data_IF_202997193649
#
_entry.id   IF_202997193649
#
_cell.length_a   1.000
_cell.length_b   1.000
_cell.length_c   1.000
_cell.angle_alpha   90.00
_cell.angle_beta   90.00
_cell.angle_gamma   90.00
#
_symmetry.space_group_name_H-M   'P 1'
#
loop_
_entity.id
_entity.type
_entity.pdbx_description
1 polymer ?
#
# COMPACT_ATOMS: atom_id res chain seq x y z
N UNK A 1 46.16 -19.52 -32.19
CA UNK A 1 45.66 -18.30 -30.94
C UNK A 1 44.23 -17.50 -31.42
N UNK A 2 44.17 -17.63 -32.45
CA UNK A 2 42.38 -16.95 -32.83
C UNK A 2 41.01 -17.29 -32.61
N UNK A 3 40.98 -18.72 -32.70
CA UNK A 3 39.97 -19.42 -32.35
C UNK A 3 39.98 -19.51 -30.74
N UNK A 4 40.63 -19.42 -30.45
CA UNK A 4 40.30 -19.16 -28.83
C UNK A 4 39.60 -17.82 -28.01
N UNK A 5 39.98 -17.22 -28.96
CA UNK A 5 39.32 -15.54 -28.50
C UNK A 5 37.98 -15.43 -29.37
N UNK A 6 37.59 -15.60 -30.46
CA UNK A 6 36.08 -15.89 -30.87
C UNK A 6 35.28 -17.06 -29.76
N UNK A 7 35.75 -17.93 -29.34
CA UNK A 7 34.68 -18.79 -28.70
C UNK A 7 34.74 -17.94 -27.26
N UNK A 8 35.61 -17.48 -26.38
CA UNK A 8 35.28 -16.33 -25.76
C UNK A 8 34.52 -15.05 -25.72
N UNK A 9 34.43 -14.64 -26.89
CA UNK A 9 33.34 -13.82 -26.94
C UNK A 9 32.49 -13.63 -27.46
N UNK A 10 32.14 -14.88 -27.84
CA UNK A 10 30.36 -15.57 -27.85
C UNK A 10 30.09 -16.00 -26.96
N UNK A 11 30.51 -16.82 -25.94
CA UNK A 11 30.11 -16.56 -24.13
C UNK A 11 29.85 -15.44 -23.67
N UNK A 12 30.61 -14.66 -24.36
CA UNK A 12 30.39 -13.39 -23.09
C UNK A 12 29.03 -12.69 -24.07
N UNK A 13 29.00 -12.69 -24.97
CA UNK A 13 27.82 -12.43 -26.20
C UNK A 13 26.48 -12.75 -25.11
N UNK A 14 26.35 -14.68 -25.09
CA UNK A 14 25.09 -14.86 -24.57
C UNK A 14 25.02 -15.04 -23.34
N UNK A 15 26.04 -14.72 -22.40
CA UNK A 15 25.79 -14.27 -20.59
C UNK A 15 25.34 -12.90 -20.46
N UNK A 16 25.54 -11.70 -21.82
CA UNK A 16 25.23 -10.49 -21.93
C UNK A 16 23.94 -10.61 -22.56
N UNK A 17 23.00 -11.15 -23.07
CA UNK A 17 21.97 -11.53 -23.97
C UNK A 17 21.40 -12.19 -23.05
N UNK A 18 21.69 -13.03 -22.03
CA UNK A 18 21.04 -13.54 -20.56
C UNK A 18 20.39 -12.90 -19.25
N UNK A 19 21.43 -11.88 -19.63
CA UNK A 19 21.51 -11.01 -18.49
C UNK A 19 20.64 -9.99 -18.62
N UNK A 20 20.43 -9.50 -19.93
CA UNK A 20 19.63 -8.49 -20.47
C UNK A 20 18.18 -9.02 -20.42
N UNK A 21 17.82 -10.15 -20.91
CA UNK A 21 16.60 -11.02 -21.03
C UNK A 21 16.14 -10.78 -19.43
N UNK A 22 16.93 -11.50 -18.29
CA UNK A 22 16.66 -11.40 -16.94
C UNK A 22 16.21 -10.43 -16.04
N UNK A 23 17.30 -8.88 -16.85
CA UNK A 23 16.97 -8.27 -16.58
C UNK A 23 15.43 -7.14 -16.73
N UNK A 24 15.39 -7.46 -17.95
CA UNK A 24 14.20 -6.84 -18.61
C UNK A 24 12.33 -7.76 -18.34
N UNK A 25 13.08 -9.58 -17.56
CA UNK A 25 12.14 -10.00 -17.24
C UNK A 25 11.73 -9.95 -15.89
N UNK A 26 12.44 -8.92 -15.13
CA UNK A 26 12.75 -8.60 -13.48
C UNK A 26 11.94 -7.32 -13.59
N UNK A 27 11.99 -6.25 -14.13
CA UNK A 27 11.41 -5.35 -14.91
C UNK A 27 9.95 -5.51 -14.85
N UNK A 28 9.67 -6.36 -16.07
CA UNK A 28 8.66 -6.50 -16.04
C UNK A 28 7.45 -7.53 -15.53
N UNK A 29 8.06 -8.30 -14.34
CA UNK A 29 7.89 -8.79 -13.40
C UNK A 29 7.67 -7.81 -12.31
N UNK A 30 8.36 -6.62 -12.13
CA UNK A 30 7.93 -5.30 -11.19
C UNK A 30 7.06 -4.64 -11.66
N UNK A 31 6.12 -4.67 -12.92
CA UNK A 31 5.65 -3.93 -13.58
C UNK A 31 4.59 -4.52 -13.72
N UNK A 32 4.19 -6.03 -13.10
CA UNK A 32 3.21 -6.53 -13.43
C UNK A 32 2.38 -6.12 -12.30
N UNK A 33 0.87 -5.46 -12.40
CA UNK A 33 0.02 -5.18 -11.14
C UNK A 33 -0.07 -6.31 -10.68
N UNK A 34 0.05 -6.57 -9.14
CA UNK A 34 -0.33 -7.44 -8.02
C UNK A 34 -1.76 -8.26 -8.58
N UNK A 35 -1.81 -9.52 -8.84
CA UNK A 35 -3.06 -10.34 -8.96
C UNK A 35 -4.20 -9.70 -7.98
N UNK A 36 -5.02 -9.07 -8.59
CA UNK A 36 -6.09 -8.07 -8.30
C UNK A 36 -6.18 -6.26 -8.22
N UNK A 37 -5.24 -6.19 -8.63
CA UNK A 37 -4.76 -4.64 -8.83
C UNK A 37 -5.70 -4.14 -9.98
N UNK A 38 -7.00 -2.95 -8.92
CA UNK A 38 -7.95 -2.28 -10.71
C UNK A 38 -6.96 -1.41 -11.27
N UNK A 39 -6.89 -1.39 -12.65
CA UNK A 39 -6.06 -0.48 -13.48
C UNK A 39 -6.96 0.50 -13.78
N UNK A 40 -8.36 0.93 -13.37
CA UNK A 40 -9.07 2.01 -13.24
C UNK A 40 -8.49 2.83 -11.99
N UNK A 41 -7.85 2.37 -10.43
CA UNK A 41 -7.17 2.92 -9.76
C UNK A 41 -6.68 4.03 -10.02
N UNK A 42 -6.71 5.26 -9.34
CA UNK A 42 -5.98 6.45 -9.61
C UNK A 42 -4.54 6.19 -8.33
N UNK A 43 -3.51 6.60 -8.59
CA UNK A 43 -2.35 6.34 -7.26
C UNK A 43 -2.58 6.55 -6.14
N UNK A 44 -2.45 6.16 -5.39
CA UNK A 44 -2.56 6.16 -3.83
C UNK A 44 -2.22 7.82 -3.65
N UNK A 45 -2.56 8.45 -2.61
CA UNK A 45 -1.37 9.75 -2.43
C UNK A 45 -1.49 9.53 -0.73
N UNK A 46 -0.16 10.40 -0.48
CA UNK A 46 0.24 10.88 0.89
C UNK A 46 0.14 11.75 1.09
N UNK A 47 0.35 12.62 2.18
CA UNK A 47 0.59 14.01 2.54
C UNK A 47 2.26 13.73 3.29
N UNK A 48 2.69 14.58 3.63
CA UNK A 48 3.97 14.94 4.31
C UNK A 48 3.27 14.29 6.01
N UNK A 49 4.52 13.37 6.46
CA UNK A 49 3.54 13.25 8.05
C UNK A 49 4.23 14.43 9.08
N UNK A 50 3.19 14.23 10.30
CA UNK A 50 2.98 15.50 10.83
C UNK A 50 3.05 15.10 12.47
N UNK A 51 2.92 15.49 13.44
CA UNK A 51 2.69 15.33 15.02
C UNK A 51 1.59 15.44 15.23
N UNK A 52 0.56 14.30 15.64
CA UNK A 52 -0.69 14.89 15.86
C UNK A 52 -0.75 13.80 17.36
N UNK A 53 -1.94 14.68 18.30
CA UNK A 53 -2.30 13.87 19.56
C UNK A 53 -3.47 12.92 19.66
N UNK A 54 -3.22 11.82 19.51
CA UNK A 54 -4.70 10.90 19.68
C UNK A 54 -4.83 10.62 21.01
N UNK A 55 -6.21 10.82 21.33
CA UNK A 55 -6.38 10.14 22.85
C UNK A 55 -5.35 10.51 24.13
N UNK A 56 -4.59 11.49 23.86
CA UNK A 56 -3.53 11.75 25.00
C UNK A 56 -2.53 11.26 24.64
N UNK A 57 -1.88 10.50 23.84
CA UNK A 57 -0.76 10.37 23.36
C UNK A 57 -0.54 11.20 22.50
N UNK A 58 0.92 11.03 22.23
CA UNK A 58 1.59 12.15 20.64
C UNK A 58 1.99 11.03 19.70
N UNK A 59 1.76 11.42 18.16
CA UNK A 59 1.53 10.14 17.47
C UNK A 59 2.69 10.85 16.03
N UNK A 60 2.89 10.15 15.10
CA UNK A 60 3.16 10.79 13.84
C UNK A 60 1.90 10.42 12.77
N UNK A 61 1.90 11.25 12.18
CA UNK A 61 0.21 11.44 11.45
C UNK A 61 0.97 11.02 9.77
N UNK A 62 0.05 10.32 8.73
CA UNK A 62 -0.17 10.97 7.91
C UNK A 62 -1.47 10.77 7.52
N UNK A 63 -2.31 11.56 6.32
CA UNK A 63 -3.12 11.72 5.62
C UNK A 63 -3.22 10.80 4.23
N UNK A 64 -3.68 10.09 4.13
CA UNK A 64 -3.27 9.03 3.00
C UNK A 64 -4.58 8.53 2.19
N UNK A 65 -4.93 8.39 0.96
CA UNK A 65 -5.86 8.02 0.24
C UNK A 65 -5.28 6.24 -0.62
N UNK A 66 -5.59 5.23 0.30
CA UNK A 66 -5.59 4.55 -1.11
C UNK A 66 -6.52 4.01 -1.92
N UNK A 67 -6.33 3.52 -2.79
CA UNK A 67 -7.01 3.28 -3.98
C UNK A 67 -6.55 1.81 -4.48
N UNK A 68 -6.19 1.14 -3.83
CA UNK A 68 -5.61 -0.25 -4.55
C UNK A 68 -5.20 -1.38 -3.39
N UNK A 69 -5.58 -2.76 -3.35
CA UNK A 69 -4.39 -3.33 -2.40
C UNK A 69 -3.18 -3.17 -2.78
N UNK A 70 -2.39 -4.09 -1.96
CA UNK A 70 -0.63 -4.27 -1.86
C UNK A 70 -0.16 -2.93 -1.96
N UNK A 71 -0.70 -1.59 -2.00
CA UNK A 71 -0.19 -0.32 -1.67
C UNK A 71 0.33 -0.03 -0.25
N UNK A 72 1.84 0.18 0.29
CA UNK A 72 2.07 0.34 1.39
C UNK A 72 2.26 1.76 1.63
N UNK A 73 2.11 1.60 2.71
CA UNK A 73 2.64 3.30 3.33
C UNK A 73 4.05 2.79 4.55
N UNK A 74 5.20 3.06 4.76
CA UNK A 74 6.07 3.09 5.76
C UNK A 74 5.75 4.24 6.62
N UNK A 75 5.88 4.12 7.92
CA UNK A 75 6.23 5.12 9.16
C UNK A 75 7.22 4.54 9.73
N UNK A 76 7.71 5.53 10.69
CA UNK A 76 8.73 4.73 12.05
C UNK A 76 7.92 3.46 12.41
N UNK A 77 8.81 2.51 12.64
CA UNK A 77 8.76 1.11 13.57
C UNK A 77 7.56 0.38 12.43
N UNK A 78 6.79 0.58 11.59
CA UNK A 78 5.77 0.38 11.35
C UNK A 78 5.50 0.26 9.65
N UNK A 79 5.48 -0.83 8.87
CA UNK A 79 4.74 -0.51 7.33
C UNK A 79 3.00 -0.59 7.13
N UNK A 80 2.30 0.08 6.59
CA UNK A 80 1.28 -0.31 6.48
C UNK A 80 0.43 -0.46 5.16
N UNK A 81 0.46 -2.32 5.06
CA UNK A 81 0.26 -2.57 3.39
C UNK A 81 -1.29 -3.10 3.88
N UNK A 82 -2.39 -2.52 2.41
CA UNK A 82 -3.67 -2.67 1.73
C UNK A 82 -3.58 -3.99 2.01
N UNK A 83 -4.33 -4.99 2.34
CA UNK A 83 -5.05 -6.41 2.41
C UNK A 83 -6.13 -6.41 1.31
N UNK A 84 -7.45 -5.50 1.84
CA UNK A 84 -8.42 -5.48 1.38
C UNK A 84 -9.06 -4.30 1.36
N UNK A 85 -9.40 -3.52 0.29
CA UNK A 85 -10.15 -2.14 -0.11
C UNK A 85 -11.51 -2.37 -0.37
N UNK A 86 -12.68 -1.92 -0.28
CA UNK A 86 -14.29 -1.42 -0.35
C UNK A 86 -14.25 -0.53 -0.66
N UNK A 87 -14.20 0.30 -1.54
CA UNK A 87 -14.14 1.83 -1.80
C UNK A 87 -15.40 2.23 -3.01
N UNK A 88 -16.85 2.77 -2.47
CA UNK A 88 -17.46 2.69 -3.92
C UNK A 88 -17.06 3.84 -5.04
N UNK A 89 -16.12 4.67 -4.01
CA UNK A 89 -15.82 5.98 -4.93
C UNK A 89 -14.50 6.35 -5.93
N UNK A 90 -14.26 4.50 -6.04
CA UNK A 90 -12.88 4.32 -6.74
C UNK A 90 -13.27 3.80 -8.13
N UNK A 91 -13.34 4.38 -8.98
CA UNK A 91 -13.60 4.15 -10.54
C UNK A 91 -13.06 2.33 -10.43
N UNK A 92 -13.96 1.54 -11.83
CA UNK A 92 -14.16 0.13 -11.68
C UNK A 92 -14.11 -0.11 -13.29
N UNK A 93 -13.29 -1.18 -13.50
CA UNK A 93 -13.25 -1.59 -14.74
C UNK A 93 -14.35 -2.35 -15.69
N UNK A 94 -15.32 -1.57 -16.05
CA UNK A 94 -17.28 -1.80 -16.25
C UNK A 94 -16.90 -2.26 -18.12
N UNK A 95 -17.35 -3.33 -18.68
CA UNK A 95 -17.27 -3.46 -19.92
C UNK A 95 -15.70 -3.71 -20.66
N UNK A 96 -14.84 -2.98 -20.20
CA UNK A 96 -13.59 -3.11 -20.76
C UNK A 96 -12.93 -1.43 -20.93
N UNK A 97 -14.29 -0.32 -19.84
CA UNK A 97 -13.37 0.86 -19.63
C UNK A 97 -13.84 0.98 -18.25
N UNK A 98 -13.02 1.93 -18.01
CA UNK A 98 -12.83 2.89 -16.61
C UNK A 98 -14.14 3.74 -16.42
N UNK A 99 -15.01 3.17 -15.62
CA UNK A 99 -16.50 3.86 -15.27
C UNK A 99 -15.83 5.07 -13.71
N UNK A 100 -16.49 5.67 -13.48
CA UNK A 100 -16.47 6.49 -12.42
C UNK A 100 -17.47 5.81 -11.74
N UNK A 101 -17.31 5.76 -10.35
CA UNK A 101 -18.88 5.80 -9.14
C UNK A 101 -20.12 6.43 -9.40
N UNK A 102 -20.82 5.36 -8.75
CA UNK A 102 -22.18 6.03 -8.72
C UNK A 102 -22.13 6.24 -7.35
N UNK A 103 -21.40 6.03 -6.77
CA UNK A 103 -21.87 6.18 -5.16
C UNK A 103 -20.48 6.91 -4.94
N UNK A 104 -20.06 8.24 -4.74
CA UNK A 104 -18.61 8.48 -4.06
C UNK A 104 -19.12 8.88 -2.37
N UNK A 105 -20.17 8.79 -2.17
CA UNK A 105 -20.23 8.56 -0.37
C UNK A 105 -20.91 7.50 0.21
N UNK A 106 -20.45 6.25 -0.92
CA UNK A 106 -20.97 4.71 -0.13
C UNK A 106 -20.24 4.70 0.86
N UNK A 107 -20.84 4.13 1.63
CA UNK A 107 -19.80 3.50 2.90
C UNK A 107 -18.46 2.79 2.34
N UNK A 108 -17.37 2.59 2.64
CA UNK A 108 -16.15 2.43 2.54
C UNK A 108 -15.50 1.34 3.49
N UNK A 109 -14.68 0.47 3.28
CA UNK A 109 -14.07 -0.21 3.92
C UNK A 109 -12.30 -0.65 3.87
N UNK A 110 -12.18 -0.48 4.95
CA UNK A 110 -10.28 -1.02 4.12
C UNK A 110 -9.54 -1.75 5.19
N UNK A 111 -8.72 -3.12 4.93
CA UNK A 111 -8.05 -3.67 5.72
C UNK A 111 -6.67 -3.32 5.62
N UNK A 112 -5.83 -3.47 6.61
CA UNK A 112 -4.47 -3.15 6.26
C UNK A 112 -3.16 -3.77 7.29
N UNK A 113 -2.51 -4.30 6.89
CA UNK A 113 -1.78 -5.13 7.38
C UNK A 113 -0.53 -4.66 8.02
N UNK A 114 -0.27 -4.28 9.28
CA UNK A 114 1.42 -3.54 9.58
C UNK A 114 1.93 -4.41 9.93
N UNK A 115 3.82 -4.41 9.09
CA UNK A 115 4.36 -4.71 9.14
C UNK A 115 5.43 -4.15 10.60
N UNK A 116 5.86 -4.78 11.37
CA UNK A 116 6.66 -3.71 12.72
C UNK A 116 8.33 -4.39 11.66
N UNK A 117 8.87 -3.35 12.30
CA UNK A 117 10.32 -3.13 12.12
C UNK A 117 11.06 -3.85 13.26
N UNK A 118 10.61 -3.92 14.32
CA UNK A 118 10.83 -4.30 15.98
C UNK A 118 10.55 -5.58 15.97
N UNK A 119 11.17 -6.93 15.64
CA UNK A 119 10.49 -8.11 16.14
C UNK A 119 9.75 -9.06 15.30
N UNK A 120 9.51 -8.03 13.74
CA UNK A 120 8.69 -9.31 12.38
C UNK A 120 7.72 -9.57 12.80
N UNK A 121 6.91 -9.21 13.82
CA UNK A 121 5.26 -8.85 14.25
C UNK A 121 4.53 -8.37 12.98
N UNK A 122 3.85 -8.90 13.14
CA UNK A 122 2.51 -8.42 11.91
C UNK A 122 1.12 -8.60 12.61
N UNK A 123 -0.14 -7.60 12.54
CA UNK A 123 -1.21 -7.77 12.84
C UNK A 123 -1.78 -6.71 11.54
N UNK A 124 -3.13 -7.31 11.39
CA UNK A 124 -4.33 -6.59 10.70
C UNK A 124 -4.98 -5.29 11.23
N UNK A 125 -5.20 -4.29 10.69
CA UNK A 125 -6.08 -3.59 11.22
C UNK A 125 -7.42 -2.82 10.05
N UNK A 126 -8.45 -2.75 10.74
CA UNK A 126 -9.99 -2.68 9.72
C UNK A 126 -10.31 -1.57 10.01
N UNK A 127 -10.78 -0.67 8.98
CA UNK A 127 -11.71 0.33 8.87
C UNK A 127 -12.62 0.23 8.23
N UNK A 128 -13.85 1.04 8.80
CA UNK A 128 -15.38 1.14 8.00
C UNK A 128 -14.90 2.51 8.00
N UNK A 129 -15.16 3.41 6.70
CA UNK A 129 -14.85 5.01 6.68
C UNK A 129 -16.05 5.26 5.46
N UNK A 130 -16.54 6.73 5.48
CA UNK A 130 -17.31 7.17 4.56
C UNK A 130 -18.67 6.53 4.85
N UNK A 131 -19.75 7.16 4.55
CA UNK A 131 -21.50 6.74 4.13
C UNK A 131 -21.58 7.57 5.82
N UNK A 132 -23.03 6.96 6.01
CA UNK A 132 -23.96 7.04 7.35
C UNK A 132 -23.53 6.72 8.17
N UNK A 133 -22.82 6.01 8.98
CA UNK A 133 -22.24 5.38 9.91
C UNK A 133 -21.66 6.26 11.02
N UNK A 134 -21.97 6.45 12.37
CA UNK A 134 -21.15 6.64 13.35
C UNK A 134 -19.70 6.12 13.63
N UNK A 135 -18.93 6.73 13.01
CA UNK A 135 -17.40 6.10 13.57
C UNK A 135 -17.23 4.81 14.40
N UNK A 136 -16.76 3.65 13.88
CA UNK A 136 -16.66 2.53 14.24
C UNK A 136 -15.51 2.35 13.83
N UNK A 137 -14.07 2.87 14.83
CA UNK A 137 -12.86 2.86 15.13
C UNK A 137 -12.96 1.01 15.14
N UNK A 138 -12.40 0.25 14.36
CA UNK A 138 -12.18 -1.69 14.52
C UNK A 138 -10.88 -1.91 14.27
N UNK A 139 -9.83 -1.44 15.62
CA UNK A 139 -9.28 -2.20 16.15
C UNK A 139 -8.18 -1.57 17.65
N UNK A 140 -8.47 -2.57 18.24
CA UNK A 140 -7.69 -2.00 19.64
C UNK A 140 -5.97 -1.70 19.22
N UNK A 141 -5.27 -1.06 20.29
CA UNK A 141 -3.71 -0.95 19.48
C UNK A 141 -3.08 -1.94 19.86
N UNK A 142 -1.80 -2.28 18.97
CA UNK A 142 -1.42 -3.25 19.00
C UNK A 142 -0.73 -3.53 20.39
N UNK A 143 -0.86 -4.86 20.84
CA UNK A 143 -0.27 -5.09 22.30
C UNK A 143 1.23 -5.19 22.23
N UNK A 144 1.75 -5.18 20.99
CA UNK A 144 3.23 -5.76 20.34
C UNK A 144 4.64 -4.51 20.62
N UNK A 145 5.25 -4.30 21.48
CA UNK A 145 6.44 -4.64 22.28
C UNK A 145 7.16 -3.08 21.33
N UNK A 146 6.04 -1.62 20.80
CA UNK A 146 6.69 -0.65 19.94
C UNK A 146 6.80 -0.70 18.45
N UNK A 147 6.21 -0.07 17.86
CA UNK A 147 5.21 0.94 17.98
C UNK A 147 3.76 1.04 17.94
N UNK A 148 2.88 1.63 19.11
CA UNK A 148 1.26 1.83 18.48
C UNK A 148 1.35 2.36 17.58
N UNK A 149 -0.01 1.46 17.14
CA UNK A 149 -0.61 1.97 15.34
C UNK A 149 -1.66 2.18 15.63
N UNK A 150 -2.75 3.40 14.21
CA UNK A 150 -3.91 3.14 14.23
C UNK A 150 -4.26 3.68 12.90
N UNK A 151 -5.56 2.99 12.35
CA UNK A 151 -6.33 3.64 11.17
C UNK A 151 -7.46 4.35 12.02
N UNK A 152 -7.32 6.07 11.08
CA UNK A 152 -8.48 6.88 11.96
C UNK A 152 -8.98 7.44 10.74
N UNK A 153 -10.07 8.15 10.59
CA UNK A 153 -11.15 8.43 9.67
C UNK A 153 -11.72 9.54 10.00
N UNK A 154 -11.62 10.57 9.65
CA UNK A 154 -12.50 12.13 9.80
C UNK A 154 -13.65 12.40 8.83
N UNK A 155 -14.98 12.41 9.22
CA UNK A 155 -16.25 12.89 8.54
C UNK A 155 -16.25 13.71 7.54
N UNK A 156 -16.05 13.90 6.46
CA UNK A 156 -16.17 14.68 5.38
C UNK A 156 -14.99 14.69 4.64
N UNK A 157 -13.84 14.09 4.93
CA UNK A 157 -12.56 14.12 3.86
C UNK A 157 -12.62 12.26 3.23
N UNK A 158 -11.53 12.28 1.82
CA UNK A 158 -11.20 10.93 1.53
C UNK A 158 -10.18 10.63 1.91
N UNK A 159 -9.81 10.84 2.56
CA UNK A 159 -8.27 9.84 3.28
C UNK A 159 -8.75 9.60 4.27
N UNK A 160 -7.73 8.56 5.08
CA UNK A 160 -7.41 8.12 6.10
C UNK A 160 -5.85 8.55 6.90
N UNK A 161 -6.58 8.77 8.10
CA UNK A 161 -5.32 9.70 9.07
C UNK A 161 -5.02 7.75 9.39
N UNK A 162 -3.07 7.53 9.07
CA UNK A 162 -2.49 6.61 9.55
C UNK A 162 -1.53 7.12 10.81
N UNK A 163 -1.36 6.49 11.69
CA UNK A 163 -0.72 6.76 13.14
C UNK A 163 -0.06 5.65 13.41
N UNK A 164 1.16 6.30 13.91
CA UNK A 164 2.44 5.20 14.70
C UNK A 164 2.57 5.96 16.05
N UNK A 165 2.91 5.99 16.92
CA UNK A 165 3.87 6.19 17.96
C UNK A 165 5.26 6.29 17.55
N UNK A 166 5.71 7.78 18.58
CA UNK A 166 6.94 7.98 18.58
C UNK A 166 8.10 7.38 19.22
N UNK A 167 7.29 6.03 20.16
CA UNK A 167 8.07 5.29 20.82
C UNK A 167 7.91 3.65 20.52
#
# INVERSE_FOLDING_TARGET
MVYRRTLFAIIIVVISAVGLVAYAYSLALQSRPSSGANPCAPPSKSTSRYQGNFRGDEYLASNVTFTDIDQSISMPGATFTVVSLSDPSIPQLVNGQCADSNNPYGQASIQVRVDYTNGGAQETLSLNYKGSFSYEQTSAPSTHLHPKVWLVWQPGHDYIILLASLS
#
